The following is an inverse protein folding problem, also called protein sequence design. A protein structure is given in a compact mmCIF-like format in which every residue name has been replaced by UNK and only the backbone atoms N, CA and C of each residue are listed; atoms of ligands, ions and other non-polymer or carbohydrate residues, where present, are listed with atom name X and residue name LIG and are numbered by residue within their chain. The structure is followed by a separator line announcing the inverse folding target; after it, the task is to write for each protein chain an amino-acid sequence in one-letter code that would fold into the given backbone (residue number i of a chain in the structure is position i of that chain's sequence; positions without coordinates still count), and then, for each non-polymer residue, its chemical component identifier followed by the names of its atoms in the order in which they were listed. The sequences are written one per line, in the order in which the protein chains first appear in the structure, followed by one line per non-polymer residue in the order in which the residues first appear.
data_IF_191714283447
#
_entry.id   IF_191714283447
#
_cell.length_a   1.000
_cell.length_b   1.000
_cell.length_c   1.000
_cell.angle_alpha   90.00
_cell.angle_beta   90.00
_cell.angle_gamma   90.00
#
_symmetry.space_group_name_H-M   'P 1'
#
loop_
_entity.id
_entity.type
_entity.pdbx_description
1 polymer ?
#
# COMPACT_ATOMS: atom_id res chain seq x y z
N UNK A 1 -14.96 -26.64 2.01
CA UNK A 1 -14.50 -26.05 3.06
C UNK A 1 -14.22 -24.43 2.76
N UNK A 2 -14.68 -23.46 3.88
CA UNK A 2 -14.36 -22.64 3.71
C UNK A 2 -13.39 -21.58 3.79
N UNK A 3 -12.12 -21.21 3.23
CA UNK A 3 -11.01 -20.79 3.40
C UNK A 3 -11.18 -19.19 4.10
N UNK A 4 -10.66 -18.70 4.89
CA UNK A 4 -10.57 -17.26 5.21
C UNK A 4 -9.31 -16.76 4.34
N UNK A 5 -9.72 -15.81 3.32
CA UNK A 5 -8.67 -15.04 2.98
C UNK A 5 -8.09 -13.75 3.50
N UNK A 6 -7.06 -13.75 3.68
CA UNK A 6 -5.91 -12.69 4.59
C UNK A 6 -5.23 -11.96 3.59
N UNK A 7 -5.37 -11.01 3.84
CA UNK A 7 -4.29 -9.97 3.03
C UNK A 7 -3.43 -9.62 3.95
N UNK A 8 -1.75 -9.56 4.10
CA UNK A 8 -0.80 -9.19 5.08
C UNK A 8 0.43 -8.41 4.60
N UNK A 9 0.01 -7.07 4.88
CA UNK A 9 1.19 -5.61 4.14
C UNK A 9 2.01 -5.52 5.57
N UNK A 10 3.11 -5.92 6.20
CA UNK A 10 3.95 -4.63 6.87
C UNK A 10 2.94 -5.63 8.28
N UNK A 11 2.87 -4.84 8.95
CA UNK A 11 1.80 -5.09 10.21
C UNK A 11 0.41 -5.21 9.92
N UNK A 12 -0.29 -4.85 9.06
CA UNK A 12 -1.58 -4.78 8.66
C UNK A 12 -2.04 -6.28 8.06
N UNK A 13 -3.02 -6.76 8.92
CA UNK A 13 -3.61 -7.52 8.40
C UNK A 13 -5.06 -7.31 7.91
N UNK A 14 -5.74 -7.66 6.66
CA UNK A 14 -7.13 -7.45 6.14
C UNK A 14 -7.81 -8.60 5.57
N UNK A 15 -8.74 -8.96 6.08
CA UNK A 15 -9.85 -9.57 5.53
C UNK A 15 -10.29 -9.76 4.02
N UNK A 16 -10.03 -10.35 3.27
CA UNK A 16 -10.96 -10.21 1.40
C UNK A 16 -12.34 -10.05 1.77
N UNK A 17 -12.82 -9.71 0.55
CA UNK A 17 -14.43 -9.58 0.13
C UNK A 17 -14.87 -11.46 0.19
N UNK A 18 -15.40 -12.01 0.70
CA UNK A 18 -16.62 -13.22 0.37
C UNK A 18 -15.61 -14.69 0.84
N UNK A 19 -14.78 -14.31 1.87
CA UNK A 19 -13.93 -15.56 3.15
C UNK A 19 -15.14 -16.95 2.75
N UNK A 20 -14.16 -17.49 2.12
CA UNK A 20 -14.59 -19.02 2.05
C UNK A 20 -15.36 -19.52 0.58
N UNK A 21 -16.32 -20.32 0.41
CA UNK A 21 -16.52 -21.13 -0.95
C UNK A 21 -17.01 -20.13 -2.00
N UNK A 22 -17.17 -19.21 -1.42
CA UNK A 22 -18.22 -17.88 -2.54
C UNK A 22 -16.81 -17.39 -2.23
N UNK A 23 -15.67 -16.49 -1.70
CA UNK A 23 -14.22 -15.72 -2.34
C UNK A 23 -13.52 -16.99 -3.57
N UNK A 24 -13.54 -18.14 -3.68
CA UNK A 24 -12.68 -18.91 -4.41
C UNK A 24 -13.70 -19.43 -5.32
N UNK A 25 -14.56 -18.63 -5.11
CA UNK A 25 -16.22 -18.45 -6.73
C UNK A 25 -16.13 -17.49 -7.52
N UNK A 26 -16.03 -16.75 -6.73
CA UNK A 26 -15.57 -15.12 -7.28
C UNK A 26 -14.49 -14.58 -7.52
N UNK A 27 -13.47 -15.25 -7.13
CA UNK A 27 -11.88 -15.26 -7.61
C UNK A 27 -11.69 -15.68 -9.13
N UNK A 28 -13.09 -16.02 -9.68
CA UNK A 28 -13.18 -15.77 -11.16
C UNK A 28 -12.71 -14.71 -12.04
N UNK A 29 -12.37 -13.52 -11.45
CA UNK A 29 -11.21 -12.73 -11.55
C UNK A 29 -10.26 -12.15 -10.81
N UNK A 30 -9.52 -12.24 -11.11
CA UNK A 30 -8.47 -12.08 -10.64
C UNK A 30 -8.22 -10.62 -9.91
N UNK A 31 -8.60 -10.00 -11.15
CA UNK A 31 -8.95 -8.41 -10.99
C UNK A 31 -9.93 -7.89 -10.19
N UNK A 32 -10.74 -8.71 -9.10
CA UNK A 32 -11.83 -8.46 -8.26
C UNK A 32 -10.81 -8.44 -6.96
N UNK A 33 -9.94 -9.36 -7.12
CA UNK A 33 -8.95 -10.00 -5.98
C UNK A 33 -8.12 -9.03 -5.78
N UNK A 34 -7.21 -8.08 -6.80
CA UNK A 34 -6.52 -7.25 -6.95
C UNK A 34 -7.23 -5.66 -6.23
N UNK A 35 -8.47 -5.72 -6.82
CA UNK A 35 -9.30 -4.79 -6.60
C UNK A 35 -9.46 -4.05 -5.25
N UNK A 36 -9.91 -5.54 -4.38
CA UNK A 36 -10.08 -5.45 -3.06
C UNK A 36 -9.07 -5.57 -1.99
N UNK A 37 -7.77 -5.94 -2.72
CA UNK A 37 -6.67 -5.52 -1.98
C UNK A 37 -6.37 -3.96 -1.99
N UNK A 38 -6.25 -3.70 -2.89
CA UNK A 38 -6.29 -2.45 -3.18
C UNK A 38 -6.83 -1.17 -2.54
N UNK A 39 -8.61 -1.53 -2.08
CA UNK A 39 -9.22 -1.00 -1.69
C UNK A 39 -8.99 -0.78 0.20
N UNK A 40 -8.50 -2.10 0.80
CA UNK A 40 -8.22 -2.21 1.73
C UNK A 40 -6.82 -2.16 2.22
N UNK A 41 -6.08 -2.08 1.37
CA UNK A 41 -4.64 -1.88 1.83
C UNK A 41 -4.03 -0.33 1.35
N UNK A 42 -5.16 0.11 0.65
CA UNK A 42 -4.36 1.99 0.56
C UNK A 42 -3.14 1.82 -0.50
N UNK A 43 -2.90 0.85 -1.46
CA UNK A 43 -1.88 0.85 -1.60
C UNK A 43 -2.17 1.21 -3.42
N UNK A 44 -1.23 1.60 -4.12
CA UNK A 44 -1.61 2.53 -5.44
C UNK A 44 -1.42 1.15 -6.49
N UNK A 45 -1.84 1.24 -7.83
CA UNK A 45 -2.38 -0.45 -8.78
C UNK A 45 -0.49 -0.07 -8.94
N UNK A 46 -0.81 -1.18 -9.41
CA UNK A 46 1.12 -1.84 -9.90
C UNK A 46 2.17 -1.25 -9.16
N UNK A 47 1.87 -0.93 -8.11
CA UNK A 47 3.13 -0.68 -6.34
C UNK A 47 3.65 -1.99 -6.03
N UNK A 48 3.14 -3.18 -6.17
CA UNK A 48 2.67 -4.47 -5.24
C UNK A 48 2.52 -5.49 -6.05
N UNK A 49 3.18 -5.96 -5.38
CA UNK A 49 2.89 -7.87 -5.93
C UNK A 49 2.71 -8.83 -4.63
N UNK A 50 1.51 -9.98 -5.14
CA UNK A 50 1.09 -10.75 -4.30
C UNK A 50 2.33 -12.02 -3.63
N UNK A 51 2.76 -12.62 -2.58
CA UNK A 51 3.38 -14.09 -2.62
C UNK A 51 2.48 -14.72 -1.54
N UNK A 52 2.77 -16.16 -1.85
CA UNK A 52 2.73 -17.37 -0.71
C UNK A 52 3.48 -18.12 -1.10
N UNK A 53 3.79 -18.97 0.03
CA UNK A 53 4.73 -19.68 0.74
C UNK A 53 5.47 -20.44 -0.18
N UNK A 54 5.14 -20.35 -1.85
CA UNK A 54 5.85 -20.71 -3.23
C UNK A 54 6.30 -19.67 -4.37
N UNK A 55 5.91 -18.74 -4.15
CA UNK A 55 6.40 -17.43 -4.53
C UNK A 55 5.24 -16.60 -4.68
N UNK A 56 5.83 -15.75 -6.14
CA UNK A 56 4.68 -14.67 -6.70
C UNK A 56 3.69 -15.42 -7.26
N UNK A 57 2.31 -14.82 -6.83
CA UNK A 57 0.88 -14.81 -7.00
C UNK A 57 0.81 -14.13 -8.71
N UNK A 58 0.75 -14.38 -9.80
CA UNK A 58 0.68 -13.87 -10.92
C UNK A 58 -0.17 -14.21 -12.18
N UNK A 59 -0.95 -15.37 -11.12
CA UNK A 59 -1.72 -16.03 -12.04
C UNK A 59 -3.33 -16.77 -11.58
N UNK A 60 -4.35 -17.04 -11.71
CA UNK A 60 -4.76 -17.40 -11.15
C UNK A 60 -4.77 -18.49 -10.62
N UNK A 61 -3.55 -19.90 -11.27
CA UNK A 61 -3.20 -21.05 -10.65
C UNK A 61 -2.43 -21.14 -9.80
N UNK A 62 -1.93 -19.66 -9.68
CA UNK A 62 -0.77 -20.00 -8.29
C UNK A 62 -2.08 -19.38 -6.82
N UNK A 63 -3.20 -18.89 -7.44
CA UNK A 63 -4.07 -18.24 -6.72
C UNK A 63 -4.25 -19.47 -5.88
N UNK A 64 -4.96 -20.54 -6.61
CA UNK A 64 -5.74 -21.71 -6.44
C UNK A 64 -4.63 -22.31 -5.80
N UNK A 65 -3.24 -22.45 -6.04
CA UNK A 65 -2.21 -23.45 -5.44
C UNK A 65 -2.34 -22.85 -3.73
N UNK A 66 -2.53 -21.58 -3.84
CA UNK A 66 -1.98 -20.97 -2.62
C UNK A 66 -3.28 -21.51 -1.54
N UNK A 67 -4.41 -21.48 -2.50
CA UNK A 67 -5.62 -22.01 -1.18
C UNK A 67 -5.38 -23.46 -1.19
N UNK A 68 -5.39 -24.06 -1.96
CA UNK A 68 -5.22 -26.05 -1.58
C UNK A 68 -4.35 -25.94 -0.55
N UNK A 69 -3.13 -25.54 -0.79
CA UNK A 69 -1.85 -25.44 0.19
C UNK A 69 -2.31 -24.73 1.75
N UNK A 70 -2.91 -23.97 2.15
CA UNK A 70 -3.53 -23.07 3.00
C UNK A 70 -4.49 -24.17 4.19
N UNK A 71 -5.11 -25.46 3.59
CA UNK A 71 -5.49 -26.10 4.32
C UNK A 71 -6.96 -25.80 5.10
N UNK A 72 -7.00 -26.30 6.41
CA UNK A 72 -8.29 -25.97 6.96
C UNK A 72 -7.97 -24.55 7.86
N UNK A 73 -6.85 -23.44 6.98
CA UNK A 73 -6.35 -23.04 7.94
C UNK A 73 -7.08 -21.44 7.26
N UNK A 74 -6.45 -20.40 7.71
CA UNK A 74 -6.13 -18.43 7.28
C UNK A 74 -5.57 -19.17 5.85
N UNK A 75 -5.45 -18.23 4.64
CA UNK A 75 -5.10 -18.38 3.26
C UNK A 75 -4.51 -17.19 3.82
N UNK A 76 -3.54 -17.44 4.00
CA UNK A 76 -2.30 -15.80 4.02
C UNK A 76 -1.79 -15.50 2.87
N UNK A 77 -1.90 -14.28 2.68
CA UNK A 77 -1.35 -13.71 1.38
C UNK A 77 -0.66 -12.49 1.60
N UNK A 78 1.12 -12.45 0.94
CA UNK A 78 1.58 -11.35 1.81
C UNK A 78 1.57 -10.78 0.35
N UNK A 79 1.42 -9.08 0.74
CA UNK A 79 1.33 -8.33 0.05
C UNK A 79 3.09 -7.04 -0.14
N UNK A 80 3.61 -7.85 -1.31
CA UNK A 80 5.15 -6.87 -1.05
C UNK A 80 5.24 -5.35 -2.17
N UNK A 81 5.23 -4.41 -1.75
CA UNK A 81 5.98 -3.07 -2.48
C UNK A 81 6.99 -3.35 -3.07
N UNK A 82 6.98 -2.49 -4.15
CA UNK A 82 8.20 -2.67 -5.17
C UNK A 82 9.30 -1.29 -4.53
N UNK A 83 10.15 -2.18 -4.77
CA UNK A 83 11.46 -0.70 -3.62
C UNK A 83 10.95 0.38 -4.13
N UNK A 84 11.05 0.54 -5.55
CA UNK A 84 10.86 2.06 -6.09
C UNK A 84 10.06 2.84 -5.90
N UNK A 85 8.76 2.40 -5.21
CA UNK A 85 7.74 2.79 -4.59
C UNK A 85 8.03 3.26 -3.23
N UNK A 86 8.32 2.79 -2.72
CA UNK A 86 9.37 2.55 -1.32
C UNK A 86 9.54 4.01 -1.11
N UNK A 87 10.90 4.43 -2.32
CA UNK A 87 11.63 5.14 -2.51
C UNK A 87 10.65 6.75 -2.88
N UNK A 88 9.99 6.48 -3.57
CA UNK A 88 9.42 7.81 -3.81
C UNK A 88 8.34 8.17 -2.90
N UNK A 89 7.79 7.70 -2.22
CA UNK A 89 6.49 7.67 -1.30
C UNK A 89 7.73 8.35 -0.60
N UNK A 90 8.93 8.13 0.36
CA UNK A 90 9.80 8.64 0.96
C UNK A 90 10.56 10.10 0.58
N UNK A 91 10.86 9.94 -0.45
CA UNK A 91 11.03 11.31 -1.22
C UNK A 91 10.08 12.55 -1.39
N UNK A 92 8.81 12.26 -1.65
CA UNK A 92 6.91 12.88 -1.60
C UNK A 92 7.05 13.56 0.06
N UNK A 93 7.35 12.75 0.86
CA UNK A 93 7.78 12.94 2.55
C UNK A 93 8.49 14.18 2.65
N UNK A 94 9.68 13.58 2.02
CA UNK A 94 11.34 14.60 2.34
C UNK A 94 11.24 15.91 1.48
N UNK A 95 10.56 15.91 0.62
CA UNK A 95 10.30 17.15 -0.25
C UNK A 95 9.00 17.89 0.44
N UNK A 96 8.04 17.21 1.11
CA UNK A 96 6.56 17.99 1.83
C UNK A 96 7.62 18.81 2.65
N UNK A 97 8.25 18.42 3.68
CA UNK A 97 9.31 18.74 4.64
C UNK A 97 9.94 19.63 4.50
N UNK A 98 11.42 19.65 3.05
CA UNK A 98 11.52 20.63 2.75
C UNK A 98 10.99 21.98 2.30
N UNK A 99 9.81 21.70 1.54
CA UNK A 99 8.66 23.05 1.00
C UNK A 99 8.00 23.84 2.56
N UNK A 100 7.63 22.67 3.34
CA UNK A 100 7.57 24.12 4.78
C UNK A 100 8.35 24.61 4.80
N UNK A 101 9.69 24.18 5.38
CA UNK A 101 10.86 24.25 6.04
C UNK A 101 11.02 26.17 5.15
N UNK A 102 11.07 25.99 3.21
CA UNK A 102 11.45 26.83 2.75
C UNK A 102 9.96 28.44 2.94
N UNK A 103 8.99 27.79 3.11
CA UNK A 103 8.00 28.61 3.13
C UNK A 103 8.22 29.23 4.65
N UNK A 104 8.34 28.54 5.69
CA UNK A 104 8.85 29.43 6.83
C UNK A 104 10.07 30.27 7.41
N UNK A 105 10.87 29.93 6.05
CA UNK A 105 12.59 30.64 6.07
C UNK A 105 11.61 32.07 4.90
N UNK A 106 11.16 31.79 3.74
CA UNK A 106 10.33 32.71 3.46
C UNK A 106 9.78 34.14 4.14
N UNK A 107 8.68 33.82 5.29
CA UNK A 107 7.94 34.45 6.16
C UNK A 107 9.01 35.16 7.12
N UNK A 108 9.66 34.18 7.66
CA UNK A 108 11.21 35.04 8.72
C UNK A 108 11.57 36.06 7.73
N UNK A 109 12.25 36.00 6.36
CA UNK A 109 12.42 36.79 5.80
C UNK A 109 12.24 38.36 5.41
N UNK A 110 10.77 37.85 5.06
CA UNK A 110 10.16 39.40 4.55
C UNK A 110 9.87 39.87 6.02
N UNK A 111 9.62 39.51 7.19
CA UNK A 111 9.43 40.21 8.16
C UNK A 111 10.65 40.89 8.49
N UNK A 112 11.51 40.37 8.38
CA UNK A 112 12.74 40.82 9.08
C UNK A 112 13.41 41.84 8.01
N UNK A 113 13.11 41.84 6.71
CA UNK A 113 13.11 43.10 5.67
C UNK A 113 12.20 44.12 6.06
N UNK A 114 11.37 44.19 6.47
CA UNK A 114 10.12 44.66 6.76
C UNK A 114 10.60 45.69 8.40
N UNK A 115 11.22 44.72 9.14
CA UNK A 115 11.48 45.62 10.21
C UNK A 115 12.95 46.15 10.19
N UNK A 116 13.80 45.88 9.26
CA UNK A 116 14.56 46.55 8.69
C UNK A 116 14.43 48.26 8.08
N UNK A 117 13.99 48.19 7.38
CA UNK A 117 13.06 49.04 6.54
C UNK A 117 12.25 49.98 7.23
N UNK A 118 11.71 49.91 8.42
CA UNK A 118 10.96 50.43 9.27
C UNK A 118 11.90 51.06 10.42
N UNK A 119 13.46 50.88 10.47
CA UNK A 119 14.37 51.06 10.95
C UNK A 119 15.16 52.32 10.54
N UNK A 120 14.83 52.65 9.28
CA UNK A 120 15.54 52.98 8.45
C UNK A 120 14.41 54.23 8.29
N UNK A 121 13.37 54.61 8.54
CA UNK A 121 12.85 55.55 8.27
C UNK A 121 12.82 56.31 9.83
#
# INVERSE_FOLDING_TARGET
MSHTLVFSYGDKRVISRGSGAEAVRSIKNLEAFFQDAEEKLGLPPGSYDFYDTFGKISTPADLQRALTNAGSDECIIEVREHLHFIRIRGLEVDNARLTARLDALEVALRETEQRSDMKLE
#
